data_IF_305118663464
#
_entry.id   IF_305118663464
#
_cell.length_a   1.000
_cell.length_b   1.000
_cell.length_c   1.000
_cell.angle_alpha   90.00
_cell.angle_beta   90.00
_cell.angle_gamma   90.00
#
_symmetry.space_group_name_H-M   'P 1'
#
loop_
_entity.id
_entity.type
_entity.pdbx_description
1 polymer ?
#
# COMPACT_ATOMS: atom_id res chain seq x y z
N UNK A 1 -44.63 39.92 10.30
CA UNK A 1 -44.13 40.75 11.23
C UNK A 1 -44.12 40.29 12.80
N UNK A 2 -43.24 40.47 13.34
CA UNK A 2 -42.50 39.69 14.44
C UNK A 2 -41.43 38.81 13.75
N UNK A 3 -40.49 38.84 13.71
CA UNK A 3 -39.18 39.99 15.29
C UNK A 3 -39.23 38.74 16.50
N UNK A 4 -38.06 38.50 16.38
CA UNK A 4 -37.51 38.13 18.05
C UNK A 4 -36.00 37.12 17.78
N UNK A 5 -35.06 38.51 17.84
CA UNK A 5 -33.37 37.99 18.54
C UNK A 5 -33.05 36.82 18.17
N UNK A 6 -31.64 37.00 17.70
CA UNK A 6 -30.65 36.42 18.19
C UNK A 6 -29.61 36.33 19.39
N UNK A 7 -29.64 35.38 19.83
CA UNK A 7 -28.65 35.04 20.77
C UNK A 7 -27.46 35.62 20.83
N UNK A 8 -26.89 36.11 22.09
CA UNK A 8 -25.73 36.70 22.26
C UNK A 8 -23.58 36.23 21.35
N UNK A 9 -22.85 36.98 20.96
CA UNK A 9 -21.70 35.69 21.26
C UNK A 9 -21.20 35.91 22.47
N UNK A 10 -20.38 34.63 22.51
CA UNK A 10 -19.70 34.02 23.64
C UNK A 10 -18.53 34.35 23.26
N UNK A 11 -17.59 35.37 23.98
CA UNK A 11 -16.44 35.92 25.06
C UNK A 11 -15.46 34.51 24.94
N UNK A 12 -14.69 34.05 24.26
CA UNK A 12 -13.69 33.00 24.21
C UNK A 12 -12.19 33.93 24.44
N UNK A 13 -11.69 33.69 26.12
CA UNK A 13 -11.15 34.64 26.44
C UNK A 13 -10.11 33.81 26.34
N UNK A 14 -8.72 34.71 26.00
CA UNK A 14 -7.19 34.41 25.50
C UNK A 14 -6.19 33.91 26.72
N UNK A 15 -6.11 32.30 26.41
CA UNK A 15 -5.39 31.73 27.84
C UNK A 15 -3.96 31.26 26.81
N UNK A 16 -3.38 32.12 26.69
CA UNK A 16 -2.19 32.29 25.76
C UNK A 16 -1.24 30.82 26.77
N UNK A 17 -0.91 29.77 26.43
CA UNK A 17 -0.23 28.72 27.00
C UNK A 17 1.31 29.25 27.27
N UNK A 18 2.04 29.29 27.56
CA UNK A 18 3.44 29.19 28.21
C UNK A 18 4.20 28.70 27.27
N UNK A 19 4.81 29.51 26.40
CA UNK A 19 6.03 28.69 25.25
C UNK A 19 7.12 28.72 26.38
N UNK A 20 7.23 26.89 26.69
CA UNK A 20 8.24 26.60 26.63
C UNK A 20 9.37 26.49 25.77
N UNK A 21 10.01 27.41 26.56
CA UNK A 21 11.52 27.22 25.96
C UNK A 21 12.42 25.77 25.88
N UNK A 22 12.25 25.48 24.79
CA UNK A 22 13.58 24.07 24.46
C UNK A 22 15.01 24.60 24.79
N UNK A 23 15.07 24.42 25.57
CA UNK A 23 16.64 24.72 25.92
C UNK A 23 16.71 23.12 25.37
N UNK A 24 17.44 23.71 24.37
CA UNK A 24 18.55 22.27 23.61
C UNK A 24 19.74 21.84 24.60
N UNK A 25 18.51 20.77 25.14
CA UNK A 25 20.11 19.31 25.93
C UNK A 25 20.43 18.87 24.73
N UNK A 26 21.62 19.71 24.29
CA UNK A 26 22.59 18.86 23.38
C UNK A 26 22.86 17.90 24.23
N UNK A 27 22.34 16.42 24.07
CA UNK A 27 23.50 15.49 24.99
C UNK A 27 24.62 15.44 24.31
N UNK A 28 25.95 15.17 25.20
CA UNK A 28 27.19 14.94 24.19
C UNK A 28 27.30 13.98 23.39
N UNK A 29 27.64 13.25 22.83
CA UNK A 29 27.69 12.05 22.33
C UNK A 29 28.91 11.29 22.75
N UNK A 30 29.20 10.47 23.72
CA UNK A 30 30.04 9.73 24.85
C UNK A 30 30.55 8.88 23.31
N UNK A 31 31.98 9.79 23.31
CA UNK A 31 32.95 9.29 22.27
C UNK A 31 33.26 10.20 20.81
N UNK A 32 33.11 11.48 20.74
CA UNK A 32 33.35 12.28 20.00
C UNK A 32 34.52 12.89 20.41
N UNK A 33 35.86 12.33 20.34
CA UNK A 33 37.43 13.08 20.31
C UNK A 33 37.65 14.00 19.96
N UNK A 34 37.19 15.14 20.59
CA UNK A 34 37.77 16.46 20.11
C UNK A 34 39.45 16.28 19.73
N UNK A 35 40.12 16.63 18.10
CA UNK A 35 41.25 16.07 18.14
C UNK A 35 41.95 17.29 19.14
N UNK A 36 42.89 16.88 19.81
CA UNK A 36 44.13 17.89 20.41
C UNK A 36 44.97 18.55 19.26
N UNK A 37 44.72 19.12 18.74
CA UNK A 37 45.66 20.11 17.85
C UNK A 37 47.39 20.09 18.02
N UNK A 38 47.98 19.49 19.41
CA UNK A 38 49.04 19.77 19.64
C UNK A 38 49.87 18.25 19.97
N UNK A 39 50.54 18.35 19.08
CA UNK A 39 52.04 17.60 18.77
C UNK A 39 51.70 16.22 17.63
N UNK A 40 51.65 16.64 16.87
CA UNK A 40 51.93 16.04 15.76
C UNK A 40 53.90 15.30 15.70
N UNK A 41 53.88 14.31 16.31
CA UNK A 41 55.30 13.55 16.34
C UNK A 41 55.38 12.95 15.25
N UNK A 42 57.04 13.51 14.60
CA UNK A 42 57.25 13.09 13.25
C UNK A 42 57.67 11.56 13.22
N UNK A 43 57.32 10.34 14.34
CA UNK A 43 57.42 8.97 14.23
C UNK A 43 56.56 8.58 14.26
N UNK A 44 56.63 7.88 11.92
CA UNK A 44 55.59 6.93 11.49
C UNK A 44 55.34 5.83 12.26
N UNK A 45 56.08 5.45 13.39
CA UNK A 45 55.48 4.03 14.17
C UNK A 45 54.61 4.63 15.26
N UNK A 46 54.73 5.90 16.15
CA UNK A 46 53.44 6.57 16.62
C UNK A 46 52.32 6.70 16.00
N UNK A 47 52.39 7.42 14.63
CA UNK A 47 51.10 7.30 13.55
C UNK A 47 50.10 5.90 13.36
N UNK A 48 50.73 5.24 13.30
CA UNK A 48 51.09 3.32 12.97
C UNK A 48 50.10 3.03 14.42
N UNK A 49 50.64 3.15 15.30
CA UNK A 49 49.74 3.19 16.54
C UNK A 49 48.56 3.70 16.78
N UNK A 50 48.37 5.08 16.86
CA UNK A 50 47.42 5.66 16.65
C UNK A 50 46.46 5.31 15.84
N UNK A 51 46.54 5.08 14.37
CA UNK A 51 45.52 4.65 13.51
C UNK A 51 45.03 2.89 13.75
N UNK A 52 46.12 2.49 14.35
CA UNK A 52 45.79 0.68 14.84
C UNK A 52 44.72 0.92 16.04
N UNK A 53 44.40 2.19 17.06
CA UNK A 53 43.74 2.06 18.29
C UNK A 53 42.49 2.38 17.69
N UNK A 54 42.32 3.48 16.80
CA UNK A 54 41.49 4.01 16.24
C UNK A 54 40.56 3.37 15.26
N UNK A 55 41.16 2.30 14.54
CA UNK A 55 40.60 0.92 13.91
C UNK A 55 39.70 -0.14 14.73
N UNK A 56 40.33 -0.29 15.50
CA UNK A 56 39.56 -1.09 17.05
C UNK A 56 38.86 -0.60 17.02
N UNK A 57 39.19 0.82 18.21
CA UNK A 57 37.64 1.56 18.57
C UNK A 57 35.87 1.28 17.62
N UNK A 58 36.37 1.46 16.34
CA UNK A 58 36.12 1.88 15.40
C UNK A 58 34.85 -0.01 15.30
N UNK A 59 36.00 -0.82 15.00
CA UNK A 59 35.66 -2.45 14.54
C UNK A 59 34.67 -2.79 16.44
N UNK A 60 34.89 -2.25 17.92
CA UNK A 60 34.14 -2.70 18.79
C UNK A 60 33.38 -2.13 18.61
N UNK A 61 32.90 -0.46 18.19
CA UNK A 61 31.66 0.41 18.25
C UNK A 61 30.78 -0.78 17.16
N UNK A 62 31.42 -1.06 15.63
CA UNK A 62 30.07 -1.40 15.19
C UNK A 62 29.97 -2.73 15.74
N UNK A 63 30.71 -3.73 16.51
CA UNK A 63 30.45 -5.00 16.72
C UNK A 63 29.36 -4.45 18.03
N UNK A 64 29.35 -3.46 18.98
CA UNK A 64 28.60 -3.62 19.46
C UNK A 64 27.40 -2.62 19.11
N UNK A 65 27.28 -1.90 18.30
CA UNK A 65 25.92 -2.15 17.10
C UNK A 65 25.45 -2.98 16.66
N UNK A 66 25.89 -4.11 16.44
CA UNK A 66 25.55 -5.09 15.47
C UNK A 66 24.79 -6.04 16.78
N UNK A 67 25.21 -6.09 18.00
CA UNK A 67 24.75 -6.69 18.84
C UNK A 67 23.56 -5.75 19.05
N UNK A 68 23.25 -5.08 19.28
CA UNK A 68 22.38 -4.08 19.87
C UNK A 68 21.30 -4.36 18.64
N UNK A 69 21.41 -4.53 17.72
CA UNK A 69 20.80 -4.54 16.30
C UNK A 69 20.24 -6.17 16.49
N UNK A 70 21.03 -6.45 16.97
CA UNK A 70 20.37 -8.42 16.34
C UNK A 70 19.22 -8.59 18.02
N UNK A 71 19.77 -7.98 18.76
CA UNK A 71 18.99 -8.16 20.27
C UNK A 71 17.32 -7.88 19.58
N UNK A 72 17.06 -6.43 18.77
CA UNK A 72 16.53 -5.41 18.32
C UNK A 72 15.72 -6.44 17.47
N UNK A 73 16.46 -6.82 16.24
CA UNK A 73 16.14 -7.89 15.33
C UNK A 73 15.40 -8.85 16.06
N UNK A 74 15.89 -9.93 16.83
CA UNK A 74 15.26 -11.02 17.76
C UNK A 74 14.29 -10.43 18.48
N UNK A 75 14.08 -9.58 18.80
CA UNK A 75 12.82 -8.89 19.84
C UNK A 75 11.75 -8.10 18.92
N UNK A 76 11.74 -7.54 17.54
CA UNK A 76 11.05 -7.41 16.90
C UNK A 76 10.73 -8.85 16.19
N UNK A 77 11.60 -9.82 15.35
CA UNK A 77 10.90 -11.28 15.13
C UNK A 77 9.84 -11.76 16.42
N UNK A 78 10.35 -11.81 17.35
CA UNK A 78 8.99 -12.31 18.73
C UNK A 78 7.72 -11.27 18.22
N UNK A 79 7.84 -10.20 18.32
CA UNK A 79 6.83 -9.74 18.17
C UNK A 79 6.15 -9.61 17.22
N UNK A 80 6.60 -9.80 15.85
CA UNK A 80 6.41 -10.11 14.32
C UNK A 80 5.16 -11.75 14.42
N UNK A 81 5.82 -12.87 15.18
CA UNK A 81 5.38 -14.19 15.60
C UNK A 81 3.75 -13.98 16.11
N UNK A 82 3.67 -12.46 17.08
CA UNK A 82 2.70 -12.62 18.20
C UNK A 82 1.67 -11.85 17.34
N UNK A 83 2.56 -11.08 16.76
CA UNK A 83 1.27 -10.25 15.41
C UNK A 83 0.86 -11.02 14.45
N UNK A 84 1.35 -11.75 13.97
CA UNK A 84 0.84 -12.74 13.02
C UNK A 84 -0.27 -13.63 13.40
N UNK A 85 -0.19 -14.08 14.62
CA UNK A 85 -1.10 -14.76 14.90
C UNK A 85 -2.18 -14.01 15.37
N UNK A 86 -1.97 -13.06 16.07
CA UNK A 86 -3.56 -11.89 16.15
C UNK A 86 -3.81 -11.22 15.03
N UNK A 87 -3.44 -11.12 14.10
CA UNK A 87 -3.63 -10.95 12.87
C UNK A 87 -4.44 -12.45 12.04
N UNK A 88 -3.84 -13.41 11.95
CA UNK A 88 -4.69 -14.93 11.73
C UNK A 88 -5.97 -14.84 12.61
N UNK A 89 -5.78 -14.80 14.00
CA UNK A 89 -6.76 -14.63 14.69
C UNK A 89 -8.07 -13.55 14.29
N UNK A 90 -7.65 -12.45 14.07
CA UNK A 90 -8.54 -11.45 13.33
C UNK A 90 -8.97 -11.72 12.13
N UNK A 91 -8.55 -12.29 11.15
CA UNK A 91 -9.02 -12.75 9.97
C UNK A 91 -10.09 -13.67 10.04
N UNK A 92 -9.49 -14.79 10.78
CA UNK A 92 -10.68 -16.04 11.23
C UNK A 92 -11.60 -15.47 11.46
N UNK A 93 -11.81 -14.17 12.71
CA UNK A 93 -12.77 -13.77 12.81
C UNK A 93 -14.03 -13.29 12.42
N UNK A 94 -13.02 -12.34 11.38
CA UNK A 94 -14.03 -11.48 10.55
C UNK A 94 -14.18 -12.23 9.45
N UNK A 95 -13.94 -13.20 8.77
CA UNK A 95 -14.48 -14.45 7.96
C UNK A 95 -15.75 -15.25 8.70
N UNK A 96 -15.81 -15.64 9.65
CA UNK A 96 -16.35 -16.38 10.47
C UNK A 96 -17.63 -15.82 11.40
N UNK A 97 -17.58 -14.98 11.35
CA UNK A 97 -18.16 -13.72 11.64
C UNK A 97 -19.38 -13.58 10.54
N UNK A 98 -21.11 -13.95 11.19
CA UNK A 98 -22.14 -13.83 10.15
C UNK A 98 -23.21 -12.32 10.41
N UNK A 99 -23.01 -11.76 11.38
CA UNK A 99 -23.42 -10.80 11.79
C UNK A 99 -24.37 -10.07 10.71
N UNK A 100 -25.56 -9.25 11.11
CA UNK A 100 -25.49 -8.10 10.02
C UNK A 100 -24.81 -7.08 9.98
N UNK A 101 -24.68 -6.59 8.82
CA UNK A 101 -23.75 -5.41 8.61
C UNK A 101 -24.56 -4.27 9.06
N UNK A 102 -23.63 -3.66 10.38
CA UNK A 102 -23.91 -2.18 10.90
C UNK A 102 -23.09 -1.23 10.29
N UNK A 103 -22.32 -1.23 9.06
CA UNK A 103 -21.48 -0.38 8.37
C UNK A 103 -22.15 0.30 7.86
N UNK A 104 -22.06 1.64 7.51
CA UNK A 104 -23.54 2.96 6.94
C UNK A 104 -22.58 2.67 5.62
N UNK A 105 -23.69 2.46 4.88
CA UNK A 105 -23.34 2.57 3.13
C UNK A 105 -22.41 3.96 2.97
N UNK A 106 -22.33 4.81 3.50
CA UNK A 106 -21.67 6.18 3.16
C UNK A 106 -20.49 6.13 3.75
N UNK A 107 -20.16 4.82 4.16
CA UNK A 107 -18.40 5.02 4.54
C UNK A 107 -18.17 3.53 3.67
N UNK A 108 -18.85 2.71 2.73
CA UNK A 108 -18.45 1.57 1.90
C UNK A 108 -18.07 1.68 0.95
N UNK A 109 -19.39 2.76 0.09
CA UNK A 109 -18.80 3.26 -1.04
C UNK A 109 -18.29 4.46 -1.55
N UNK A 110 -17.70 5.44 -0.63
CA UNK A 110 -16.66 6.74 -1.16
C UNK A 110 -15.31 5.14 -0.97
N UNK A 111 -15.73 4.43 -0.11
CA UNK A 111 -14.19 3.85 -0.02
C UNK A 111 -14.07 3.41 -1.40
N UNK A 112 -14.68 2.29 -1.80
CA UNK A 112 -14.37 1.60 -2.75
C UNK A 112 -14.85 2.03 -4.39
N UNK A 113 -15.35 3.77 -4.10
CA UNK A 113 -15.10 4.55 -5.63
C UNK A 113 -14.05 4.95 -5.26
N UNK A 114 -13.03 5.50 -4.80
CA UNK A 114 -12.21 5.69 -4.43
C UNK A 114 -10.74 4.89 -4.50
N UNK A 115 -11.02 3.80 -4.51
CA UNK A 115 -10.23 2.58 -4.44
C UNK A 115 -10.12 2.35 -6.17
N UNK A 116 -11.08 2.41 -6.72
CA UNK A 116 -11.48 2.61 -8.25
C UNK A 116 -10.84 3.20 -8.79
N UNK A 117 -10.55 4.34 -7.96
CA UNK A 117 -9.55 5.60 -9.25
C UNK A 117 -8.25 5.10 -8.93
N UNK A 118 -8.08 4.69 -7.21
CA UNK A 118 -6.36 4.34 -7.26
C UNK A 118 -6.18 3.42 -7.98
N UNK A 119 -7.04 2.30 -8.10
CA UNK A 119 -6.33 1.11 -8.95
C UNK A 119 -6.00 1.47 -10.57
N UNK A 120 -7.25 2.54 -11.13
CA UNK A 120 -7.03 2.87 -12.19
C UNK A 120 -6.03 3.76 -12.14
N UNK A 121 -5.64 4.72 -11.61
CA UNK A 121 -4.34 5.51 -11.18
C UNK A 121 -3.10 4.53 -10.98
N UNK A 122 -3.06 3.21 -10.32
CA UNK A 122 -1.92 2.43 -10.47
C UNK A 122 -1.73 1.71 -11.85
N UNK A 123 -3.46 1.52 -12.35
CA UNK A 123 -3.28 0.35 -14.13
C UNK A 123 -2.64 1.44 -15.08
N UNK A 124 -2.61 2.69 -15.26
CA UNK A 124 -2.19 3.41 -15.82
C UNK A 124 -0.54 3.88 -15.48
N UNK A 125 -0.18 3.96 -14.37
CA UNK A 125 1.21 4.32 -13.67
C UNK A 125 1.61 2.76 -14.28
N UNK A 126 1.17 1.78 -14.30
CA UNK A 126 2.04 0.55 -14.70
C UNK A 126 2.48 0.63 -16.12
N UNK A 127 1.56 0.86 -16.92
CA UNK A 127 0.98 0.79 -18.16
C UNK A 127 2.63 1.93 -18.83
N UNK A 128 2.67 3.12 -18.04
CA UNK A 128 3.48 4.26 -18.25
C UNK A 128 5.00 3.44 -18.13
N UNK A 129 4.92 3.02 -16.42
CA UNK A 129 6.48 2.81 -16.56
C UNK A 129 6.63 1.41 -16.99
N UNK A 130 6.01 0.57 -17.33
CA UNK A 130 6.71 -0.59 -18.27
C UNK A 130 6.94 -0.51 -19.65
N UNK A 131 6.30 0.77 -20.45
CA UNK A 131 6.38 0.86 -21.35
C UNK A 131 7.80 2.25 -21.61
N UNK A 132 7.53 2.89 -20.85
CA UNK A 132 8.15 4.34 -21.62
C UNK A 132 9.55 4.20 -20.23
N UNK A 133 9.13 4.30 -18.95
CA UNK A 133 10.77 4.14 -18.10
C UNK A 133 11.08 2.69 -18.10
N UNK A 134 11.16 1.68 -18.25
CA UNK A 134 11.18 0.80 -17.93
C UNK A 134 13.20 0.38 -18.23
N UNK A 135 13.13 1.15 -19.74
CA UNK A 135 14.49 1.17 -20.10
C UNK A 135 15.22 2.00 -19.09
N UNK A 136 15.25 3.18 -18.81
CA UNK A 136 16.11 4.28 -17.79
C UNK A 136 15.72 3.37 -16.59
N UNK A 137 14.87 2.96 -15.61
CA UNK A 137 14.81 2.43 -14.59
C UNK A 137 15.69 1.70 -14.08
N UNK A 138 15.61 0.37 -15.39
CA UNK A 138 16.90 -0.71 -15.01
C UNK A 138 18.24 -0.50 -15.57
N UNK A 139 18.66 0.95 -15.83
CA UNK A 139 20.17 1.45 -15.72
C UNK A 139 20.69 1.81 -14.02
N UNK A 140 19.60 2.11 -13.63
CA UNK A 140 20.09 2.71 -11.99
C UNK A 140 20.13 1.82 -11.03
N UNK A 141 18.68 0.88 -11.38
CA UNK A 141 18.16 -0.21 -10.21
C UNK A 141 17.79 -1.43 -10.82
N UNK A 142 18.14 -2.98 -10.76
CA UNK A 142 17.28 -3.85 -10.89
C UNK A 142 15.92 -4.29 -10.69
N UNK A 143 15.40 -4.61 -11.47
CA UNK A 143 13.66 -4.71 -11.15
C UNK A 143 13.26 -5.53 -9.85
N UNK A 144 14.33 -6.36 -9.23
CA UNK A 144 14.20 -7.18 -8.09
C UNK A 144 13.86 -6.04 -6.87
N UNK A 145 14.77 -5.38 -6.81
CA UNK A 145 14.94 -3.75 -5.82
C UNK A 145 13.70 -2.98 -5.89
N UNK A 146 13.08 -2.89 -7.62
CA UNK A 146 12.25 -1.93 -7.50
C UNK A 146 11.00 -2.47 -6.95
N UNK A 147 11.11 -4.07 -7.23
CA UNK A 147 9.68 -4.51 -6.59
C UNK A 147 9.60 -4.81 -4.85
N UNK A 148 10.68 -4.67 -4.47
CA UNK A 148 11.07 -4.67 -2.75
C UNK A 148 10.78 -3.36 -2.43
N UNK A 149 10.97 -2.36 -3.25
CA UNK A 149 10.63 -0.88 -2.76
C UNK A 149 9.22 -0.40 -2.66
N UNK A 150 8.70 -1.19 -4.05
CA UNK A 150 6.86 -0.67 -4.26
C UNK A 150 6.30 -2.11 -2.87
N UNK A 151 6.30 -3.01 -2.64
CA UNK A 151 5.86 -4.32 -2.06
C UNK A 151 6.39 -3.65 -1.00
N UNK A 152 7.44 -3.61 -0.31
CA UNK A 152 7.20 -3.27 1.48
C UNK A 152 7.79 -1.88 1.45
N UNK A 153 8.46 -1.23 0.96
CA UNK A 153 9.33 0.38 1.73
C UNK A 153 7.75 1.18 1.46
N UNK A 154 7.49 1.37 0.53
CA UNK A 154 6.13 2.10 -0.07
C UNK A 154 5.20 2.10 1.30
N UNK A 155 4.75 0.92 0.96
CA UNK A 155 2.99 0.41 1.55
C UNK A 155 3.80 1.10 3.02
N UNK A 156 4.92 0.46 3.91
CA UNK A 156 5.44 1.07 5.33
C UNK A 156 5.36 2.60 4.87
N UNK A 157 5.59 3.29 4.07
CA UNK A 157 5.74 4.60 4.19
C UNK A 157 4.55 5.14 3.93
N UNK A 158 3.71 4.73 2.77
CA UNK A 158 2.03 5.23 3.38
C UNK A 158 1.51 4.83 4.14
N UNK A 159 1.69 3.86 4.91
CA UNK A 159 0.97 3.97 6.44
C UNK A 159 1.48 4.30 7.46
N UNK A 160 2.63 4.88 7.89
CA UNK A 160 2.76 5.63 8.62
C UNK A 160 2.97 7.06 8.22
N UNK A 161 2.68 7.39 7.22
CA UNK A 161 2.11 8.52 6.76
C UNK A 161 0.49 9.00 7.10
N UNK A 162 -0.50 8.11 6.61
CA UNK A 162 -1.49 8.33 6.70
C UNK A 162 -1.58 8.09 8.46
N UNK A 163 -1.37 7.63 9.00
CA UNK A 163 -1.46 7.49 10.76
C UNK A 163 -0.84 8.37 11.25
N UNK A 164 0.35 9.62 11.02
CA UNK A 164 0.71 10.93 11.25
C UNK A 164 -0.56 11.90 10.78
N UNK A 165 -1.02 11.66 9.75
CA UNK A 165 -1.89 12.76 9.03
C UNK A 165 -3.21 12.23 9.82
N UNK A 166 -4.21 11.53 10.17
CA UNK A 166 -4.87 11.41 11.15
C UNK A 166 -4.91 11.41 12.21
N UNK A 167 -3.60 11.49 12.90
CA UNK A 167 -3.37 12.00 14.21
C UNK A 167 -3.82 13.78 14.93
N UNK A 168 -3.31 13.91 13.26
CA UNK A 168 -3.61 15.75 13.73
C UNK A 168 -4.42 16.03 12.89
N UNK A 169 -5.55 14.96 12.50
CA UNK A 169 -7.08 15.69 11.84
C UNK A 169 -6.91 16.17 10.07
N UNK A 170 -5.90 16.00 9.49
CA UNK A 170 -5.27 15.91 8.45
C UNK A 170 -6.34 15.89 7.46
N UNK A 171 -6.34 16.67 6.53
CA UNK A 171 -7.28 17.09 5.37
C UNK A 171 -7.79 15.41 4.66
N UNK A 172 -9.00 15.14 4.51
CA UNK A 172 -9.49 13.96 3.69
C UNK A 172 -9.48 14.10 2.49
N UNK A 173 -8.72 15.34 1.80
CA UNK A 173 -9.08 15.72 0.26
C UNK A 173 -7.52 15.46 0.22
N UNK A 174 -6.69 15.82 1.00
CA UNK A 174 -5.11 15.52 1.19
C UNK A 174 -4.87 14.19 1.16
N UNK A 175 -5.26 13.10 1.88
CA UNK A 175 -4.90 12.12 2.04
C UNK A 175 -5.58 11.26 0.85
N UNK A 176 -6.67 11.71 0.27
CA UNK A 176 -7.12 10.76 -1.56
C UNK A 176 -6.17 11.38 -2.03
N UNK A 177 -5.55 12.17 -2.02
CA UNK A 177 -4.69 13.08 -3.40
C UNK A 177 -3.20 12.29 -2.87
N UNK A 178 -2.56 12.35 -1.92
CA UNK A 178 -1.21 11.39 -1.11
C UNK A 178 -1.71 9.80 -1.70
N UNK A 179 -2.94 9.11 -1.95
CA UNK A 179 -2.66 7.41 -1.96
C UNK A 179 -3.15 7.49 -3.43
N UNK A 180 -3.47 8.55 -4.06
CA UNK A 180 -3.80 8.24 -5.41
C UNK A 180 -2.12 8.81 -6.22
N UNK A 181 -1.16 9.59 -5.68
CA UNK A 181 0.28 9.68 -5.81
C UNK A 181 0.96 8.48 -5.40
N UNK A 182 0.79 8.13 -4.29
CA UNK A 182 1.49 6.80 -3.96
C UNK A 182 0.62 5.52 -5.19
N UNK A 183 -0.55 5.39 -5.62
CA UNK A 183 -1.20 4.72 -6.23
C UNK A 183 -0.54 4.04 -7.56
N UNK A 184 -0.41 5.83 -8.06
CA UNK A 184 0.33 5.99 -9.98
C UNK A 184 1.92 5.95 -9.61
N UNK A 185 2.14 6.79 -8.81
CA UNK A 185 3.88 6.30 -8.33
C UNK A 185 4.03 4.69 -8.14
N UNK A 186 3.73 3.77 -7.63
CA UNK A 186 3.97 2.43 -7.35
C UNK A 186 3.87 2.10 -8.30
N UNK A 187 2.58 2.23 -9.35
CA UNK A 187 2.18 1.63 -10.42
C UNK A 187 3.31 1.50 -11.63
N UNK A 188 3.89 3.15 -11.61
CA UNK A 188 5.33 3.80 -12.26
C UNK A 188 6.24 2.68 -12.34
N UNK A 189 6.81 2.58 -10.77
CA UNK A 189 7.84 2.02 -10.40
C UNK A 189 7.58 0.77 -11.02
N UNK A 190 6.46 -0.52 -10.21
CA UNK A 190 6.27 -1.65 -10.37
C UNK A 190 6.38 -2.30 -11.98
N UNK A 191 5.59 -1.09 -12.52
CA UNK A 191 5.70 -1.71 -14.14
C UNK A 191 7.12 -1.58 -14.59
N UNK A 192 7.87 -0.26 -14.50
CA UNK A 192 9.28 -0.14 -15.23
C UNK A 192 10.23 -1.60 -14.50
N UNK A 193 9.84 -2.41 -13.24
CA UNK A 193 10.08 -2.84 -12.85
C UNK A 193 10.27 -4.69 -13.79
N UNK A 194 8.66 -4.21 -14.35
CA UNK A 194 8.31 -5.72 -15.13
C UNK A 194 8.40 -5.60 -16.75
N UNK A 195 9.68 -4.04 -17.13
CA UNK A 195 9.24 -3.87 -18.46
C UNK A 195 9.72 -5.00 -18.86
N UNK A 196 10.00 -6.64 -18.92
CA UNK A 196 10.78 -7.17 -20.23
C UNK A 196 9.79 -8.81 -19.36
N UNK A 197 8.89 -8.39 -19.11
CA UNK A 197 8.02 -9.64 -18.69
C UNK A 197 6.64 -9.40 -19.47
N UNK A 198 6.22 -10.86 -20.44
CA UNK A 198 4.99 -10.30 -20.76
C UNK A 198 4.14 -10.91 -20.28
N UNK A 199 3.02 -10.74 -20.33
CA UNK A 199 1.59 -10.99 -19.92
C UNK A 199 0.10 -11.18 -20.52
N UNK A 200 -0.05 -12.12 -21.20
CA UNK A 200 -1.27 -13.08 -22.23
C UNK A 200 -2.61 -11.77 -22.03
N UNK A 201 -3.35 -11.88 -20.92
CA UNK A 201 -4.35 -10.72 -20.59
C UNK A 201 -4.76 -10.78 -19.13
N UNK A 202 -4.83 -9.39 -19.35
CA UNK A 202 -5.40 -8.97 -17.51
C UNK A 202 -6.79 -8.67 -17.63
N UNK A 203 -7.50 -8.80 -16.41
CA UNK A 203 -8.72 -8.13 -16.58
C UNK A 203 -8.51 -6.84 -15.71
N UNK A 204 -9.43 -5.77 -16.33
CA UNK A 204 -9.16 -4.68 -15.59
C UNK A 204 -9.52 -4.53 -14.08
N UNK A 205 -8.28 -3.81 -13.41
CA UNK A 205 -8.77 -4.46 -12.17
C UNK A 205 -9.43 -3.49 -11.29
N UNK A 206 -9.80 -2.01 -11.80
CA UNK A 206 -11.00 -1.25 -11.32
C UNK A 206 -12.31 -1.90 -11.67
N UNK A 207 -12.78 -2.89 -12.24
CA UNK A 207 -13.78 -2.83 -12.21
C UNK A 207 -14.25 -3.68 -10.92
N UNK A 208 -13.74 -4.07 -10.15
CA UNK A 208 -13.81 -5.15 -9.19
C UNK A 208 -14.67 -3.96 -7.82
N UNK A 209 -13.72 -2.77 -7.76
CA UNK A 209 -14.03 -1.96 -6.19
C UNK A 209 -15.35 -1.36 -6.84
N UNK A 210 -15.33 -1.03 -8.80
CA UNK A 210 -16.52 0.06 -9.44
C UNK A 210 -17.86 -0.93 -8.70
N UNK A 211 -17.61 -2.16 -8.90
CA UNK A 211 -19.07 -2.90 -9.03
C UNK A 211 -19.17 -3.18 -7.90
N UNK A 212 -18.16 -2.93 -6.37
CA UNK A 212 -18.64 -3.62 -4.96
C UNK A 212 -19.43 -1.80 -5.02
N UNK A 213 -18.57 -0.81 -4.98
CA UNK A 213 -19.58 0.77 -5.19
C UNK A 213 -20.53 0.64 -5.77
N UNK A 214 -21.08 0.26 -6.94
CA UNK A 214 -22.65 0.57 -7.37
C UNK A 214 -23.54 -0.76 -6.42
N UNK A 215 -23.04 -1.78 -6.02
CA UNK A 215 -23.89 -2.29 -5.03
C UNK A 215 -24.42 -1.76 -4.12
N UNK A 216 -23.13 -1.16 -3.54
CA UNK A 216 -23.80 -0.30 -2.32
C UNK A 216 -24.75 0.74 -2.41
N UNK A 217 -24.33 1.74 -3.78
CA UNK A 217 -25.33 2.74 -4.05
C UNK A 217 -26.60 2.25 -4.39
N UNK A 218 -26.69 0.90 -5.50
CA UNK A 218 -27.94 0.78 -5.65
C UNK A 218 -28.68 -0.39 -5.02
N UNK A 219 -27.78 -1.42 -5.03
CA UNK A 219 -28.29 -2.77 -4.37
C UNK A 219 -28.74 -2.86 -3.01
N UNK A 220 -27.72 -2.42 -2.04
CA UNK A 220 -27.89 -2.80 -0.87
C UNK A 220 -29.33 -2.25 -0.22
N UNK A 221 -30.07 -0.98 -0.48
CA UNK A 221 -31.31 -0.77 0.19
C UNK A 221 -32.16 -1.86 -0.12
N UNK A 222 -32.23 -2.46 -1.28
CA UNK A 222 -33.50 -3.75 -1.98
C UNK A 222 -32.81 -5.28 -1.60
N UNK A 223 -31.16 -5.04 -0.71
CA UNK A 223 -30.78 -6.65 -0.40
C UNK A 223 -30.65 -6.95 0.98
N UNK A 224 -30.99 -5.90 1.89
CA UNK A 224 -30.80 -5.83 3.69
C UNK A 224 -29.81 -6.13 4.08
N UNK A 225 -29.54 -6.28 5.18
CA UNK A 225 -27.88 -5.81 6.08
C UNK A 225 -27.96 -7.22 6.19
N UNK A 226 -27.90 -8.55 5.22
CA UNK A 226 -27.66 -9.55 5.80
C UNK A 226 -26.03 -9.57 4.92
N UNK A 227 -25.19 -9.72 5.58
CA UNK A 227 -23.38 -9.79 5.21
C UNK A 227 -23.48 -10.97 4.22
N UNK A 228 -24.00 -12.17 4.10
CA UNK A 228 -23.29 -13.13 3.28
C UNK A 228 -24.37 -12.39 1.89
N UNK A 229 -25.35 -11.61 1.69
CA UNK A 229 -25.81 -11.39 0.57
C UNK A 229 -25.65 -10.25 0.45
N UNK A 230 -25.00 -9.25 0.73
CA UNK A 230 -24.07 -8.10 0.42
C UNK A 230 -22.94 -8.63 -0.13
N UNK A 231 -21.77 -8.97 0.79
CA UNK A 231 -20.76 -9.85 -0.01
C UNK A 231 -20.93 -10.55 -1.43
N UNK A 232 -21.97 -11.86 -1.75
CA UNK A 232 -22.59 -12.41 -2.56
C UNK A 232 -22.81 -11.79 -3.86
N UNK A 233 -23.51 -10.57 -3.88
CA UNK A 233 -24.28 -9.66 -4.87
C UNK A 233 -23.00 -8.54 -4.91
N UNK A 234 -21.73 -7.92 -4.36
CA UNK A 234 -20.86 -7.40 -4.11
C UNK A 234 -19.57 -7.66 -5.03
N UNK A 235 -19.11 -9.18 -4.46
CA UNK A 235 -17.94 -9.77 -4.97
C UNK A 235 -18.05 -10.63 -5.58
N UNK A 236 -19.66 -11.16 -5.94
CA UNK A 236 -19.85 -12.37 -7.19
C UNK A 236 -20.48 -11.58 -8.07
N UNK A 237 -21.19 -9.89 -7.97
CA UNK A 237 -21.16 -9.64 -9.01
C UNK A 237 -20.11 -9.00 -9.49
N UNK A 238 -18.94 -8.60 -9.16
CA UNK A 238 -17.56 -7.77 -9.61
C UNK A 238 -17.07 -9.21 -10.81
N UNK A 239 -17.23 -10.13 -10.13
CA UNK A 239 -16.17 -11.52 -10.50
C UNK A 239 -17.30 -11.82 -11.84
N UNK A 240 -18.53 -12.16 -11.85
CA UNK A 240 -19.31 -12.11 -13.04
C UNK A 240 -19.07 -11.04 -13.96
N UNK A 241 -19.07 -9.92 -13.94
CA UNK A 241 -19.02 -8.95 -14.91
C UNK A 241 -17.50 -9.25 -15.59
N UNK A 242 -16.67 -9.30 -14.39
CA UNK A 242 -15.32 -9.28 -15.53
C UNK A 242 -15.25 -10.85 -16.18
N UNK A 243 -15.63 -11.93 -15.36
CA UNK A 243 -15.86 -12.85 -16.35
C UNK A 243 -16.33 -12.54 -17.90
N UNK A 244 -17.87 -12.37 -17.75
CA UNK A 244 -18.43 -11.71 -18.86
C UNK A 244 -17.55 -10.75 -19.94
N UNK A 245 -16.93 -10.14 -19.66
CA UNK A 245 -15.99 -8.99 -19.80
C UNK A 245 -14.66 -10.12 -20.68
N UNK A 246 -14.35 -10.96 -20.34
CA UNK A 246 -13.33 -11.57 -20.38
C UNK A 246 -13.81 -12.57 -21.69
N UNK A 247 -15.41 -13.52 -21.83
CA UNK A 247 -15.63 -14.41 -22.51
C UNK A 247 -15.63 -13.15 -23.92
N UNK A 248 -16.70 -11.82 -23.51
CA UNK A 248 -16.58 -11.36 -24.72
C UNK A 248 -15.49 -10.26 -25.55
N UNK A 249 -14.28 -10.04 -24.76
CA UNK A 249 -13.02 -9.74 -25.54
C UNK A 249 -12.01 -11.11 -26.24
N UNK A 250 -12.50 -12.15 -25.69
CA UNK A 250 -11.80 -13.59 -26.04
C UNK A 250 -10.83 -13.44 -25.33
N UNK A 251 -10.49 -12.94 -23.94
CA UNK A 251 -9.16 -12.55 -23.39
C UNK A 251 -9.39 -14.02 -22.29
N UNK A 252 -10.62 -15.04 -22.08
CA UNK A 252 -10.22 -15.95 -21.22
C UNK A 252 -8.79 -16.26 -21.60
N UNK A 253 -8.10 -16.41 -20.11
CA UNK A 253 -6.87 -17.43 -19.96
C UNK A 253 -7.17 -17.92 -18.60
N UNK A 254 -6.11 -18.75 -18.37
CA UNK A 254 -5.59 -19.10 -16.71
C UNK A 254 -5.06 -17.88 -16.19
N UNK A 255 -4.54 -17.34 -16.49
CA UNK A 255 -4.04 -16.04 -15.87
C UNK A 255 -4.79 -14.77 -15.98
N UNK A 256 -6.07 -14.90 -16.71
CA UNK A 256 -6.85 -14.11 -16.48
C UNK A 256 -8.06 -14.15 -15.20
N UNK A 257 -8.47 -15.91 -14.80
CA UNK A 257 -9.42 -15.70 -13.96
C UNK A 257 -8.41 -16.04 -13.31
N UNK A 258 -7.15 -16.67 -12.90
CA UNK A 258 -6.43 -16.50 -11.65
C UNK A 258 -6.43 -15.08 -10.86
N UNK A 259 -6.09 -13.98 -11.88
CA UNK A 259 -5.97 -12.16 -11.56
C UNK A 259 -7.62 -11.85 -11.21
N UNK A 260 -8.71 -12.41 -11.89
CA UNK A 260 -9.94 -12.34 -11.73
C UNK A 260 -10.77 -12.84 -10.21
N UNK A 261 -10.27 -14.00 -9.80
CA UNK A 261 -10.26 -14.43 -8.64
C UNK A 261 -9.57 -13.56 -7.56
N UNK A 262 -8.21 -13.29 -7.51
CA UNK A 262 -7.56 -12.98 -6.72
C UNK A 262 -8.22 -11.31 -6.68
N UNK A 263 -8.59 -10.67 -7.43
CA UNK A 263 -8.73 -9.36 -7.18
C UNK A 263 -10.33 -9.16 -6.53
N UNK A 264 -10.95 -10.30 -6.83
CA UNK A 264 -12.49 -10.61 -5.96
C UNK A 264 -12.24 -11.24 -4.48
N UNK A 265 -10.91 -11.90 -4.19
CA UNK A 265 -10.29 -12.13 -2.59
C UNK A 265 -10.03 -10.86 -2.22
N UNK A 266 -9.65 -9.52 -2.93
CA UNK A 266 -8.96 -8.73 -2.11
C UNK A 266 -10.16 -7.73 -2.02
N UNK A 267 -11.19 -7.69 -2.65
CA UNK A 267 -12.49 -7.15 -2.36
C UNK A 267 -13.15 -7.54 -1.25
N UNK A 268 -13.59 -9.23 -1.61
CA UNK A 268 -14.28 -9.57 -0.13
C UNK A 268 -13.23 -9.64 1.19
N UNK A 269 -12.05 -9.43 1.03
CA UNK A 269 -11.04 -9.33 2.31
C UNK A 269 -11.08 -8.07 3.13
N UNK A 270 -11.31 -7.12 2.23
CA UNK A 270 -11.54 -5.37 2.50
C UNK A 270 -12.76 -5.04 2.60
N UNK A 271 -14.12 -5.81 2.21
CA UNK A 271 -14.89 -5.29 2.77
C UNK A 271 -15.47 -6.49 3.68
N UNK A 272 -15.07 -7.11 4.05
CA UNK A 272 -15.49 -8.15 5.26
C UNK A 272 -14.76 -7.24 6.46
N UNK A 273 -13.51 -6.45 6.47
CA UNK A 273 -12.44 -5.91 7.12
C UNK A 273 -13.35 -4.56 7.51
N UNK A 274 -14.03 -3.90 6.29
CA UNK A 274 -15.05 -2.71 6.65
C UNK A 274 -16.17 -2.95 7.58
N UNK A 275 -17.23 -4.21 7.42
CA UNK A 275 -18.18 -4.63 7.97
C UNK A 275 -18.07 -4.56 9.59
N UNK A 276 -16.82 -5.27 9.78
CA UNK A 276 -15.94 -5.75 11.18
C UNK A 276 -16.07 -4.11 11.82
N UNK A 277 -15.06 -3.32 11.25
CA UNK A 277 -14.43 -2.48 12.00
C UNK A 277 -14.84 -0.91 11.78
N UNK A 278 -15.76 -0.75 10.75
CA UNK A 278 -16.34 0.86 10.45
C UNK A 278 -17.57 0.68 10.92
N UNK A 279 -17.91 1.30 12.34
CA UNK A 279 -18.96 1.71 12.57
C UNK A 279 -19.81 2.74 12.57
N UNK A 280 -19.03 3.69 12.33
CA UNK A 280 -19.58 5.02 12.02
C UNK A 280 -19.12 5.70 10.76
N UNK A 281 -19.95 6.99 9.78
CA UNK A 281 -19.73 7.57 9.03
C UNK A 281 -18.44 8.41 9.28
N UNK A 282 -18.04 8.75 10.68
CA UNK A 282 -16.54 9.58 10.69
C UNK A 282 -15.31 8.47 10.50
N UNK A 283 -15.42 7.13 10.68
CA UNK A 283 -14.72 6.23 10.62
C UNK A 283 -13.31 6.76 9.38
N UNK A 284 -11.78 6.43 9.77
CA UNK A 284 -11.48 7.23 8.31
C UNK A 284 -10.83 5.92 8.05
N UNK A 285 -11.14 5.70 7.00
CA UNK A 285 -11.33 4.51 6.13
C UNK A 285 -9.98 4.41 4.93
N UNK A 286 -9.22 5.49 4.64
CA UNK A 286 -7.92 5.06 3.98
C UNK A 286 -6.89 4.67 3.95
N UNK A 287 -7.23 3.74 5.44
CA UNK A 287 -6.37 2.73 5.56
C UNK A 287 -6.51 1.40 4.88
N UNK A 288 -8.01 0.95 4.69
CA UNK A 288 -8.56 0.43 4.21
C UNK A 288 -8.13 0.21 1.98
N UNK A 289 -8.19 1.33 2.13
CA UNK A 289 -8.09 1.67 0.43
C UNK A 289 -6.42 1.70 0.27
N UNK A 290 -5.75 1.92 1.24
CA UNK A 290 -4.37 1.72 1.16
C UNK A 290 -4.07 0.05 0.91
N UNK A 291 -4.46 -0.85 2.02
CA UNK A 291 -4.76 -2.02 1.87
C UNK A 291 -4.87 -2.77 0.79
N UNK A 292 -6.32 -2.36 0.30
CA UNK A 292 -6.68 -2.93 -1.47
C UNK A 292 -5.56 -2.21 -2.26
N UNK A 293 -5.11 -0.93 -2.40
CA UNK A 293 -4.14 -0.76 -3.74
C UNK A 293 -2.51 -1.96 -3.44
N UNK A 294 -2.12 -2.04 -1.86
CA UNK A 294 -0.90 -2.99 -1.30
C UNK A 294 -1.21 -4.12 -1.83
N UNK A 295 -2.37 -4.94 -1.69
CA UNK A 295 -2.77 -6.49 -1.98
C UNK A 295 -2.86 -6.44 -3.75
N UNK A 296 -3.54 -5.37 -4.07
CA UNK A 296 -3.65 -5.90 -6.00
C UNK A 296 -1.86 -5.44 -6.30
N UNK A 297 -1.20 -4.35 -5.81
CA UNK A 297 0.39 -4.62 -6.19
C UNK A 297 0.78 -5.91 -5.61
N UNK A 298 0.49 -6.53 -4.39
CA UNK A 298 1.33 -7.66 -4.59
C UNK A 298 0.72 -8.96 -5.12
N UNK A 299 -0.28 -9.28 -5.50
CA UNK A 299 -1.43 -10.14 -6.15
C UNK A 299 -1.04 -10.24 -7.85
N UNK A 300 -0.46 -8.95 -8.63
CA UNK A 300 -0.21 -8.33 -9.75
C UNK A 300 1.40 -8.71 -9.85
N UNK A 301 2.59 -8.30 -8.92
CA UNK A 301 3.72 -9.29 -9.04
C UNK A 301 3.47 -10.34 -8.91
N UNK A 302 3.02 -11.06 -7.79
CA UNK A 302 3.15 -12.60 -7.75
C UNK A 302 2.64 -13.17 -9.04
N UNK A 303 1.46 -12.53 -9.58
CA UNK A 303 1.00 -13.26 -11.00
C UNK A 303 2.08 -12.94 -12.25
N UNK A 304 2.79 -12.14 -12.26
CA UNK A 304 3.85 -12.03 -13.41
C UNK A 304 4.95 -12.53 -12.74
N UNK A 305 4.85 -12.85 -11.57
CA UNK A 305 6.12 -13.75 -10.86
C UNK A 305 5.94 -15.10 -11.58
N UNK A 306 4.91 -15.61 -11.12
CA UNK A 306 4.70 -17.03 -11.79
C UNK A 306 4.36 -17.36 -12.87
N UNK A 307 3.40 -16.85 -14.24
CA UNK A 307 2.77 -16.89 -14.96
C UNK A 307 3.29 -15.45 -16.53
N UNK A 308 4.35 -14.49 -16.24
CA UNK A 308 5.24 -14.04 -16.79
C UNK A 308 6.09 -14.74 -17.87
N UNK A 309 5.93 -14.51 -18.81
CA UNK A 309 7.12 -14.77 -19.99
C UNK A 309 8.16 -13.77 -19.95
N UNK A 310 9.47 -14.22 -20.31
CA UNK A 310 10.39 -13.23 -20.66
C UNK A 310 10.45 -13.24 -22.70
N UNK A 311 9.60 -14.31 -23.03
CA UNK A 311 9.48 -14.60 -24.30
C UNK A 311 8.01 -13.97 -24.90
N UNK A 312 8.00 -12.61 -25.78
CA UNK A 312 6.98 -11.61 -26.45
C UNK A 312 6.10 -13.26 -26.93
N UNK A 313 4.82 -13.01 -26.92
CA UNK A 313 3.84 -14.05 -27.25
C UNK A 313 3.67 -14.27 -28.75
N UNK A 314 3.85 -15.23 -29.69
CA UNK A 314 4.13 -15.24 -30.96
C UNK A 314 2.62 -15.46 -31.44
N UNK A 315 2.62 -14.33 -32.05
CA UNK A 315 1.01 -14.20 -32.54
C UNK A 315 1.10 -15.14 -33.95
N UNK A 316 0.67 -16.10 -33.78
CA UNK A 316 0.35 -16.90 -34.79
C UNK A 316 -0.66 -16.59 -35.98
N UNK A 317 0.01 -15.62 -37.08
CA UNK A 317 -0.75 -15.36 -38.13
C UNK A 317 -1.77 -16.63 -39.25
N UNK A 318 -2.80 -16.21 -38.65
CA UNK A 318 -3.35 -17.23 -39.29
C UNK A 318 -2.96 -17.60 -41.07
N UNK A 319 -2.81 -18.74 -41.27
CA UNK A 319 -2.32 -18.92 -42.52
C UNK A 319 -2.99 -19.03 -43.97
N UNK A 320 -2.76 -17.72 -44.39
CA UNK A 320 -3.29 -17.38 -45.56
C UNK A 320 -4.26 -18.55 -46.09
N UNK A 321 -5.74 -18.27 -45.85
CA UNK A 321 -6.50 -19.42 -46.20
C UNK A 321 -6.22 -19.82 -48.01
N UNK A 322 -5.31 -20.52 -47.93
CA UNK A 322 -5.42 -20.61 -49.95
C UNK A 322 -6.60 -20.58 -50.55
N UNK A 323 -7.00 -19.41 -51.17
CA UNK A 323 -7.72 -19.56 -51.90
C UNK A 323 -8.71 -20.23 -52.96
N UNK A 324 -9.41 -21.15 -52.00
CA UNK A 324 -10.46 -22.53 -53.06
C UNK A 324 -10.82 -21.45 -54.68
N UNK A 325 -9.87 -21.96 -55.45
CA UNK A 325 -10.27 -22.24 -56.83
C UNK A 325 -11.40 -23.10 -57.07
#
# INVERSE_FOLDING_TARGET
MADAAAPPAANVDTARAPVGTLTEAEEPVPGALVPNPEVRSADPVALGNQYKGEFTAYAEGLRLRSAQVQELVQQQLASTASQAESFKATLQDVVQDKSDVQTPPSAVLPTFLWTTVLTLGASVGFFVGANILGGLVHLFFGGFFIALGVLVALPLYAYFTIKAKQAVAGSDAELRMFLLAYALGSGVLLGAGFNSTYFYSEPLAFLTPLVVSLVFAYGAPALGAARPTLLGASVGGALGLTLVAGILTGALSTSYLLLSLMYAGIACLTLMTLFKFVKSESDATHLYMLGYVVAYFYVKALTFFVMGSYQPYEYEVPAPTEARK
#
